data_IF_766498055327
#
_entry.id   IF_766498055327
#
_cell.length_a   1.000
_cell.length_b   1.000
_cell.length_c   1.000
_cell.angle_alpha   90.00
_cell.angle_beta   90.00
_cell.angle_gamma   90.00
#
_symmetry.space_group_name_H-M   'P 1'
#
loop_
_entity.id
_entity.type
_entity.pdbx_description
1 polymer ?
#
# COMPACT_ATOMS: atom_id res chain seq x y z
N UNK A 1 21.49 -5.19 -36.04
CA UNK A 1 20.68 -4.17 -35.53
C UNK A 1 19.27 -4.22 -34.31
N UNK A 2 19.76 -5.40 -33.17
CA UNK A 2 19.06 -5.87 -32.66
C UNK A 2 19.66 -5.82 -30.88
N UNK A 3 20.28 -5.02 -31.09
CA UNK A 3 20.53 -4.59 -29.52
C UNK A 3 19.18 -3.76 -28.83
N UNK A 4 19.06 -2.96 -29.33
CA UNK A 4 17.88 -2.23 -28.85
C UNK A 4 16.37 -2.29 -28.52
N UNK A 5 16.25 -3.17 -29.29
CA UNK A 5 15.12 -4.61 -29.49
C UNK A 5 15.63 -5.25 -27.72
N UNK A 6 16.72 -6.58 -28.21
CA UNK A 6 16.77 -6.94 -26.16
C UNK A 6 17.04 -5.78 -25.40
N UNK A 7 17.26 -4.61 -25.40
CA UNK A 7 17.59 -3.24 -24.18
C UNK A 7 15.92 -3.29 -23.89
N UNK A 8 15.48 -3.09 -24.82
CA UNK A 8 13.68 -2.31 -24.65
C UNK A 8 13.24 -3.83 -23.59
N UNK A 9 13.69 -4.98 -24.12
CA UNK A 9 12.79 -6.35 -23.56
C UNK A 9 12.87 -6.38 -22.30
N UNK A 10 14.67 -6.31 -22.00
CA UNK A 10 15.11 -6.24 -20.93
C UNK A 10 14.81 -5.46 -19.76
N UNK A 11 14.55 -3.82 -20.02
CA UNK A 11 14.09 -3.37 -19.28
C UNK A 11 12.98 -2.88 -18.71
N UNK A 12 12.17 -3.46 -19.92
CA UNK A 12 10.45 -3.78 -19.98
C UNK A 12 10.16 -4.89 -18.62
N UNK A 13 10.91 -5.59 -18.45
CA UNK A 13 11.04 -6.72 -17.73
C UNK A 13 11.19 -6.36 -16.61
N UNK A 14 12.29 -5.80 -16.33
CA UNK A 14 12.61 -4.91 -15.22
C UNK A 14 11.01 -3.93 -14.01
N UNK A 15 10.93 -3.43 -15.47
CA UNK A 15 9.75 -2.65 -14.93
C UNK A 15 8.63 -3.51 -14.27
N UNK A 16 8.36 -4.24 -14.87
CA UNK A 16 7.45 -5.26 -14.73
C UNK A 16 7.40 -5.82 -13.01
N UNK A 17 8.29 -6.53 -13.43
CA UNK A 17 9.25 -6.89 -11.72
C UNK A 17 8.96 -5.82 -10.79
N UNK A 18 9.43 -4.84 -10.53
CA UNK A 18 9.05 -3.73 -9.49
C UNK A 18 7.98 -3.35 -9.57
N UNK A 19 7.17 -3.30 -10.42
CA UNK A 19 5.86 -2.36 -10.61
C UNK A 19 5.10 -3.57 -9.65
N UNK A 20 5.11 -5.28 -10.04
CA UNK A 20 4.30 -6.39 -9.47
C UNK A 20 5.07 -6.11 -8.03
N UNK A 21 6.21 -6.01 -7.69
CA UNK A 21 6.53 -6.09 -5.83
C UNK A 21 5.89 -4.70 -5.61
N UNK A 22 5.78 -3.50 -6.17
CA UNK A 22 5.89 -2.44 -5.06
C UNK A 22 4.15 -2.34 -4.68
N UNK A 23 3.23 -3.10 -5.91
CA UNK A 23 2.04 -3.10 -6.33
C UNK A 23 1.76 -4.82 -4.52
N UNK A 24 2.39 -6.12 -4.49
CA UNK A 24 2.30 -6.98 -3.63
C UNK A 24 2.77 -6.46 -2.35
N UNK A 25 4.14 -5.78 -2.13
CA UNK A 25 4.32 -4.79 -0.45
C UNK A 25 3.27 -4.03 -0.52
N UNK A 26 2.14 -3.24 -1.39
CA UNK A 26 0.94 -2.51 -0.83
C UNK A 26 -0.07 -3.36 -0.19
N UNK A 27 -0.51 -4.55 -0.84
CA UNK A 27 -1.33 -5.04 -0.49
C UNK A 27 -1.09 -5.82 0.42
N UNK A 28 0.31 -6.51 0.92
CA UNK A 28 0.71 -7.41 1.96
C UNK A 28 0.53 -6.00 3.36
N UNK A 29 0.59 -5.03 3.23
CA UNK A 29 0.94 -4.10 4.04
C UNK A 29 -0.56 -3.34 4.65
N UNK A 30 -1.21 -3.56 3.70
CA UNK A 30 -2.48 -3.24 4.19
C UNK A 30 -3.15 -4.49 4.41
N UNK A 31 -2.98 -5.12 3.98
CA UNK A 31 -3.68 -7.13 4.89
C UNK A 31 -3.11 -6.89 6.04
N UNK A 32 -2.00 -6.57 6.55
CA UNK A 32 -1.18 -6.62 7.98
C UNK A 32 -1.60 -5.59 9.01
N UNK A 33 -2.71 -4.50 8.35
CA UNK A 33 -2.96 -3.36 8.96
C UNK A 33 -4.84 -3.96 9.09
N UNK A 34 -5.00 -4.58 8.05
CA UNK A 34 -6.53 -5.05 8.24
C UNK A 34 -6.87 -6.30 9.47
N UNK A 35 -5.61 -6.81 9.42
CA UNK A 35 -5.44 -8.01 10.39
C UNK A 35 -5.22 -7.60 12.06
N UNK A 36 -4.14 -6.42 12.10
CA UNK A 36 -4.20 -5.64 13.58
C UNK A 36 -5.42 -5.20 13.58
N UNK A 37 -6.35 -4.43 13.05
CA UNK A 37 -7.30 -3.83 13.36
C UNK A 37 -8.38 -4.75 13.99
N UNK A 38 -8.48 -5.93 12.91
CA UNK A 38 -9.68 -7.04 13.42
C UNK A 38 -9.46 -7.85 14.63
N UNK A 39 -8.30 -7.19 15.49
CA UNK A 39 -7.65 -7.86 17.05
C UNK A 39 -7.89 -6.74 17.88
N UNK A 40 -8.13 -5.42 17.52
CA UNK A 40 -8.14 -4.05 18.44
C UNK A 40 -9.96 -3.94 18.76
N UNK A 41 -9.53 -3.23 20.35
CA UNK A 41 -11.11 -2.50 20.59
C UNK A 41 -11.23 -1.11 19.91
N UNK A 42 -12.30 -0.68 20.26
CA UNK A 42 -12.88 0.70 19.41
C UNK A 42 -11.91 1.75 19.40
N UNK A 43 -11.12 1.70 21.01
CA UNK A 43 -10.50 3.18 21.41
C UNK A 43 -8.83 2.70 20.92
N UNK A 44 -8.47 1.76 20.56
CA UNK A 44 -7.19 1.08 20.36
C UNK A 44 -7.00 1.42 18.83
N UNK A 45 -8.22 1.19 17.79
CA UNK A 45 -8.36 1.34 16.48
C UNK A 45 -7.99 2.75 16.23
N UNK A 46 -9.31 3.54 17.21
CA UNK A 46 -8.62 5.14 17.06
C UNK A 46 -7.31 5.53 17.49
N UNK A 47 -6.80 5.23 18.30
CA UNK A 47 -5.23 5.44 18.31
C UNK A 47 -4.79 4.88 17.16
N UNK A 48 -4.72 3.88 16.50
CA UNK A 48 -3.73 3.77 15.31
C UNK A 48 -4.42 4.49 14.24
N UNK A 49 -5.77 4.94 14.09
CA UNK A 49 -5.92 6.31 12.94
C UNK A 49 -5.15 6.91 12.93
N UNK A 50 -5.30 8.01 14.25
CA UNK A 50 -4.53 9.13 14.53
C UNK A 50 -2.88 9.32 14.33
N UNK A 51 -2.50 7.25 14.88
CA UNK A 51 -1.26 7.82 14.33
C UNK A 51 -0.80 7.45 12.90
N UNK A 52 -1.39 6.78 12.13
CA UNK A 52 -1.30 6.87 11.03
C UNK A 52 -1.88 8.56 9.99
N UNK A 53 -2.51 9.06 10.58
CA UNK A 53 -2.75 10.39 10.38
C UNK A 53 -1.75 11.25 10.28
N UNK A 54 -1.00 11.06 11.54
CA UNK A 54 -0.32 11.63 11.96
C UNK A 54 1.11 11.34 10.61
N UNK A 55 1.65 10.35 10.93
CA UNK A 55 2.74 9.66 9.94
C UNK A 55 2.56 10.45 8.42
N UNK A 56 1.14 10.15 7.84
CA UNK A 56 1.10 10.76 6.94
C UNK A 56 -0.28 11.46 6.20
N UNK A 57 -1.18 12.72 6.83
CA UNK A 57 -2.47 12.67 6.55
C UNK A 57 -2.66 12.93 5.03
N UNK A 58 -2.01 12.92 4.00
CA UNK A 58 -2.46 13.08 2.63
C UNK A 58 -2.65 11.77 1.85
N UNK A 59 -1.70 10.28 2.76
CA UNK A 59 -2.09 9.22 2.12
C UNK A 59 -2.85 8.35 3.16
N UNK A 60 -3.26 9.02 4.33
CA UNK A 60 -4.55 8.62 5.33
C UNK A 60 -5.70 9.17 4.82
N UNK A 61 -5.89 10.55 4.19
CA UNK A 61 -7.05 11.20 3.77
C UNK A 61 -7.02 10.27 2.13
N UNK A 62 -6.19 9.86 1.59
CA UNK A 62 -6.46 8.63 0.42
C UNK A 62 -7.31 7.37 0.97
N UNK A 63 -6.47 7.00 2.06
CA UNK A 63 -6.83 5.34 2.97
C UNK A 63 -8.05 5.35 3.29
N UNK A 64 -8.94 6.40 3.67
CA UNK A 64 -10.35 7.33 4.38
C UNK A 64 -11.10 7.19 2.88
N UNK A 65 -10.59 7.52 1.99
CA UNK A 65 -11.61 7.29 1.06
C UNK A 65 -11.63 6.02 0.41
N UNK A 66 -10.56 5.92 -0.10
CA UNK A 66 -10.52 4.12 -0.61
C UNK A 66 -11.70 3.24 0.34
N UNK A 67 -11.16 3.38 1.80
CA UNK A 67 -11.81 1.93 2.75
C UNK A 67 -12.28 3.20 4.45
N UNK A 68 -13.81 3.43 4.08
CA UNK A 68 -13.92 4.48 5.06
C UNK A 68 -14.58 3.15 6.07
N UNK A 69 -14.80 2.25 6.05
CA UNK A 69 -15.03 1.47 6.95
C UNK A 69 -13.80 1.58 7.99
N UNK A 70 -12.48 2.22 7.87
CA UNK A 70 -11.45 2.32 8.89
C UNK A 70 -11.99 2.83 9.53
N UNK A 71 -12.65 4.42 9.33
CA UNK A 71 -13.25 5.55 10.53
C UNK A 71 -14.29 5.21 11.26
N UNK A 72 -14.85 3.75 11.20
CA UNK A 72 -16.59 3.58 11.41
C UNK A 72 -16.08 2.70 12.54
#
# INVERSE_FOLDING_TARGET
MDTEAEISGSWWKRVKYYARLAIERVEDGVDAVKELLCNLTNDERLGVMLEFEDASPEKFAQLVTDAPQWTE
#
